data_IF_289185496522
#
_entry.id   IF_289185496522
#
_cell.length_a   1.000
_cell.length_b   1.000
_cell.length_c   1.000
_cell.angle_alpha   90.00
_cell.angle_beta   90.00
_cell.angle_gamma   90.00
#
_symmetry.space_group_name_H-M   'P 1'
#
loop_
_entity.id
_entity.type
_entity.pdbx_description
1 polymer ?
#
# COMPACT_ATOMS: atom_id res chain seq x y z
N UNK A 1 41.02 43.38 11.66
CA UNK A 1 40.02 42.85 10.97
C UNK A 1 40.95 41.10 11.67
N UNK A 2 39.95 40.29 12.00
CA UNK A 2 39.51 39.32 12.31
C UNK A 2 38.77 38.52 11.36
N UNK A 3 39.66 37.70 10.66
CA UNK A 3 39.56 36.83 9.46
C UNK A 3 38.54 35.82 9.87
N UNK A 4 36.88 35.80 9.43
CA UNK A 4 36.11 34.92 9.96
C UNK A 4 36.52 33.38 9.45
N UNK A 5 37.20 32.73 8.69
CA UNK A 5 37.54 31.41 8.30
C UNK A 5 38.48 30.92 8.99
N UNK A 6 38.85 31.53 9.73
CA UNK A 6 40.34 30.57 10.56
C UNK A 6 39.60 29.70 11.88
N UNK A 7 38.23 29.09 11.67
CA UNK A 7 37.88 28.35 12.78
C UNK A 7 36.94 26.60 12.39
N UNK A 8 37.68 26.69 10.73
CA UNK A 8 37.17 25.17 10.50
C UNK A 8 38.77 24.46 10.46
N UNK A 9 39.51 24.72 11.03
CA UNK A 9 40.65 23.57 10.97
C UNK A 9 41.07 23.44 12.79
N UNK A 10 40.64 23.66 13.38
CA UNK A 10 40.50 23.19 14.41
C UNK A 10 40.53 21.65 14.68
N UNK A 11 41.83 21.44 15.73
CA UNK A 11 41.80 19.76 15.28
C UNK A 11 41.41 19.53 16.95
N UNK A 12 39.63 18.72 16.98
CA UNK A 12 39.13 18.68 18.60
C UNK A 12 38.04 19.20 18.36
N UNK A 13 37.33 20.41 17.41
CA UNK A 13 35.98 20.15 17.38
C UNK A 13 34.97 18.81 16.87
N UNK A 14 33.99 18.83 18.73
CA UNK A 14 33.01 17.43 18.23
C UNK A 14 32.53 17.73 16.77
N UNK A 15 32.23 16.71 16.20
CA UNK A 15 31.85 16.99 15.09
C UNK A 15 29.99 17.60 15.10
N UNK A 16 29.43 18.18 14.19
CA UNK A 16 28.24 19.07 13.85
C UNK A 16 27.43 17.91 14.82
N UNK A 17 27.19 18.44 15.97
CA UNK A 17 25.42 17.56 16.30
C UNK A 17 24.74 17.19 15.49
N UNK A 18 24.42 16.03 14.21
CA UNK A 18 23.48 16.09 13.76
C UNK A 18 22.37 15.92 15.00
N UNK A 19 21.38 16.85 15.02
CA UNK A 19 20.00 16.83 15.41
C UNK A 19 19.09 15.22 14.48
N UNK A 20 19.77 14.25 15.25
CA UNK A 20 18.81 13.14 14.93
C UNK A 20 17.28 13.26 14.95
N UNK A 21 16.84 13.70 13.93
CA UNK A 21 15.47 13.79 13.69
C UNK A 21 14.35 12.55 14.13
N UNK A 22 13.28 12.96 14.74
CA UNK A 22 13.11 11.56 15.85
C UNK A 22 12.65 10.06 14.79
N UNK A 23 13.83 9.25 14.97
CA UNK A 23 13.78 7.63 14.12
C UNK A 23 12.48 7.50 13.73
N UNK A 24 11.77 7.90 12.61
CA UNK A 24 10.32 7.12 12.04
C UNK A 24 10.88 5.80 12.05
N UNK A 25 9.60 4.92 12.63
CA UNK A 25 9.18 3.34 12.76
C UNK A 25 9.09 2.78 11.12
N UNK A 26 9.99 3.13 10.16
CA UNK A 26 9.90 2.50 9.14
C UNK A 26 9.76 0.53 9.11
N UNK A 27 8.48 0.50 9.65
CA UNK A 27 8.41 -1.22 9.40
C UNK A 27 7.19 -1.58 8.65
N UNK A 28 7.12 -2.91 8.43
CA UNK A 28 5.94 -3.80 7.66
C UNK A 28 4.82 -2.77 7.97
N UNK A 29 4.53 -1.96 9.17
CA UNK A 29 3.16 -2.02 9.58
C UNK A 29 2.67 -0.34 9.30
N UNK A 30 3.87 0.27 8.99
CA UNK A 30 3.71 1.75 8.21
C UNK A 30 2.62 2.39 7.31
N UNK A 31 2.81 1.02 6.56
CA UNK A 31 1.00 1.07 5.48
C UNK A 31 0.04 0.44 5.49
N UNK A 32 0.22 0.21 7.33
CA UNK A 32 -1.50 -0.48 8.06
C UNK A 32 -1.12 0.52 8.70
N UNK A 33 -1.18 1.68 9.31
CA UNK A 33 -1.40 2.50 10.15
C UNK A 33 -2.36 3.48 9.73
N UNK A 34 -3.60 4.03 10.54
CA UNK A 34 -4.41 4.68 10.21
C UNK A 34 -4.17 5.42 11.52
N UNK A 35 -3.89 6.74 11.15
CA UNK A 35 -3.84 7.82 12.62
C UNK A 35 -5.40 8.08 12.86
N UNK A 36 -6.33 7.73 14.32
CA UNK A 36 -7.32 9.04 14.49
C UNK A 36 -7.44 10.11 14.81
N UNK A 37 -8.23 11.02 13.99
CA UNK A 37 -7.93 12.59 14.66
C UNK A 37 -9.42 13.14 14.48
N UNK A 38 -10.28 13.03 15.78
CA UNK A 38 -11.82 13.81 15.77
C UNK A 38 -11.67 14.94 15.37
N UNK A 39 -10.85 15.85 15.10
CA UNK A 39 -11.11 16.95 14.59
C UNK A 39 -10.71 17.14 12.91
N UNK A 40 -10.42 15.79 12.77
CA UNK A 40 -10.51 15.80 11.47
C UNK A 40 -11.87 14.63 10.48
N UNK A 41 -12.36 14.55 11.50
CA UNK A 41 -13.48 13.79 11.61
C UNK A 41 -13.38 12.12 10.84
N UNK A 42 -12.49 11.89 11.77
CA UNK A 42 -12.10 10.43 12.04
C UNK A 42 -12.44 9.74 13.41
N UNK A 43 -13.52 9.41 13.31
CA UNK A 43 -13.57 8.61 14.06
C UNK A 43 -13.05 6.85 14.37
N UNK A 44 -13.07 6.78 15.53
CA UNK A 44 -12.67 5.18 15.94
C UNK A 44 -13.46 3.96 14.93
N UNK A 45 -14.30 4.09 14.60
CA UNK A 45 -15.58 3.45 13.94
C UNK A 45 -15.18 3.31 12.14
N UNK A 46 -15.29 4.26 11.97
CA UNK A 46 -14.04 5.00 9.98
C UNK A 46 -13.08 4.45 10.48
N UNK A 47 -12.13 4.63 11.27
CA UNK A 47 -10.47 4.60 11.37
C UNK A 47 -10.61 2.66 10.98
N UNK A 48 -10.98 2.18 11.67
CA UNK A 48 -11.37 0.69 11.52
C UNK A 48 -11.91 -0.02 10.13
N UNK A 49 -12.92 0.97 9.22
CA UNK A 49 -13.50 0.60 8.21
C UNK A 49 -12.49 0.71 7.31
N UNK A 50 -11.22 1.89 7.53
CA UNK A 50 -9.82 2.14 6.70
C UNK A 50 -9.60 1.33 6.38
N UNK A 51 -8.64 1.03 7.37
CA UNK A 51 -7.84 0.24 8.07
C UNK A 51 -8.35 -1.42 7.52
N UNK A 52 -9.30 -1.98 7.39
CA UNK A 52 -9.67 -2.93 6.49
C UNK A 52 -10.03 -2.98 4.85
N UNK A 53 -10.30 -1.82 4.34
CA UNK A 53 -10.15 -1.34 3.02
C UNK A 53 -8.68 -1.37 2.56
N UNK A 54 -7.89 -0.84 3.29
CA UNK A 54 -6.51 -1.02 2.82
C UNK A 54 -5.87 -2.20 2.99
N UNK A 55 -5.99 -3.14 4.20
CA UNK A 55 -5.71 -4.33 3.92
C UNK A 55 -6.41 -5.22 2.93
N UNK A 56 -7.85 -4.97 2.67
CA UNK A 56 -8.01 -5.17 1.52
C UNK A 56 -7.46 -5.19 0.06
N UNK A 57 -7.54 -4.00 -0.41
CA UNK A 57 -6.69 -3.50 -1.65
C UNK A 57 -5.83 -4.18 -1.31
N UNK A 58 -4.89 -4.37 -0.33
CA UNK A 58 -3.25 -4.64 -0.63
C UNK A 58 -3.23 -6.41 -0.63
N UNK A 59 -4.81 -7.36 -0.57
CA UNK A 59 -4.77 -8.45 -0.52
C UNK A 59 -3.93 -9.37 0.92
N UNK A 60 -3.61 -8.43 1.93
CA UNK A 60 -2.96 -9.48 2.50
C UNK A 60 -3.74 -10.70 3.84
N UNK A 61 -5.01 -10.61 3.90
CA UNK A 61 -5.67 -11.65 4.26
C UNK A 61 -5.68 -13.01 3.11
N UNK A 62 -5.76 -13.02 1.96
CA UNK A 62 -5.65 -14.01 1.01
C UNK A 62 -3.98 -14.32 0.69
N UNK A 63 -3.01 -13.24 1.22
CA UNK A 63 -1.92 -13.38 0.96
C UNK A 63 -1.12 -14.55 2.56
N UNK A 64 -1.88 -13.98 3.86
CA UNK A 64 -1.86 -15.03 4.95
C UNK A 64 -2.15 -16.68 5.08
N UNK A 65 -3.96 -16.52 3.78
CA UNK A 65 -4.56 -17.70 4.09
C UNK A 65 -3.32 -18.74 3.13
N UNK A 66 -3.07 -18.69 1.81
CA UNK A 66 -2.06 -18.87 1.00
C UNK A 66 -0.42 -19.26 1.39
N UNK A 67 0.01 -18.34 2.29
CA UNK A 67 1.02 -18.58 2.40
C UNK A 67 1.06 -20.06 3.67
N UNK A 68 -0.09 -20.40 4.80
CA UNK A 68 -0.01 -21.04 5.51
C UNK A 68 0.05 -23.05 5.21
N UNK A 69 -0.04 -23.05 3.57
CA UNK A 69 0.46 -24.22 3.35
C UNK A 69 1.62 -24.13 2.37
N UNK A 70 2.60 -24.97 2.23
CA UNK A 70 3.34 -24.73 0.91
C UNK A 70 2.40 -25.52 -0.24
N UNK A 71 2.57 -24.45 -1.47
CA UNK A 71 2.17 -24.45 -2.57
C UNK A 71 3.26 -24.69 -3.68
N UNK A 72 3.35 -26.19 -4.33
CA UNK A 72 4.21 -26.49 -5.09
C UNK A 72 4.45 -25.61 -6.51
N UNK A 73 5.46 -25.10 -6.96
CA UNK A 73 5.71 -24.12 -7.81
C UNK A 73 4.72 -24.61 -9.00
N UNK A 74 4.65 -25.64 -9.44
CA UNK A 74 3.46 -26.15 -10.81
C UNK A 74 2.37 -26.09 -10.41
N UNK A 75 2.11 -26.45 -8.96
CA UNK A 75 0.34 -26.10 -9.00
C UNK A 75 -0.01 -24.94 -8.95
N UNK A 76 1.37 -24.16 -8.31
CA UNK A 76 1.20 -21.93 -8.31
C UNK A 76 0.71 -21.57 -9.46
N UNK A 77 1.68 -22.01 -10.47
CA UNK A 77 1.67 -21.74 -11.94
C UNK A 77 0.27 -22.16 -12.59
N UNK A 78 -0.43 -23.47 -12.50
CA UNK A 78 -1.97 -23.88 -12.80
C UNK A 78 -2.53 -22.53 -12.03
N UNK A 79 -2.76 -23.04 -11.07
CA UNK A 79 -3.62 -21.59 -10.18
C UNK A 79 -3.56 -20.37 -10.64
N UNK A 80 -2.60 -19.74 -10.78
CA UNK A 80 -2.25 -18.35 -11.85
C UNK A 80 -2.61 -18.04 -13.10
N UNK A 81 -2.73 -19.27 -13.64
CA UNK A 81 -3.21 -19.05 -15.20
C UNK A 81 -4.41 -19.16 -15.29
N UNK A 82 -4.84 -20.01 -14.04
CA UNK A 82 -6.87 -20.41 -14.22
C UNK A 82 -7.40 -18.72 -13.47
N UNK A 83 -6.54 -18.35 -12.65
CA UNK A 83 -7.10 -17.06 -11.52
C UNK A 83 -6.80 -15.98 -12.40
N UNK A 84 -5.85 -15.79 -13.68
CA UNK A 84 -6.18 -14.65 -14.67
C UNK A 84 -6.57 -14.89 -15.77
N UNK A 85 -7.14 -16.08 -16.11
CA UNK A 85 -8.18 -16.14 -17.02
C UNK A 85 -9.76 -15.54 -16.33
N UNK A 86 -9.81 -16.29 -15.59
CA UNK A 86 -11.47 -16.34 -14.93
C UNK A 86 -11.90 -14.39 -14.44
N UNK A 87 -10.47 -13.70 -14.53
CA UNK A 87 -10.12 -12.39 -13.89
C UNK A 87 -10.20 -11.92 -15.51
N UNK A 88 -9.82 -11.67 -17.12
CA UNK A 88 -9.99 -11.45 -17.58
C UNK A 88 -11.34 -11.94 -18.61
N UNK A 89 -11.94 -12.93 -18.13
CA UNK A 89 -13.13 -13.65 -19.07
C UNK A 89 -13.99 -12.37 -18.09
N UNK A 90 -14.10 -12.32 -16.37
CA UNK A 90 -15.05 -11.62 -16.21
C UNK A 90 -15.27 -10.24 -16.17
N UNK A 91 -13.70 -9.63 -16.75
CA UNK A 91 -13.74 -7.97 -16.63
C UNK A 91 -14.15 -8.26 -18.57
N UNK A 92 -14.06 -9.14 -19.37
CA UNK A 92 -14.76 -9.11 -20.76
C UNK A 92 -15.88 -9.00 -21.01
N UNK A 93 -16.74 -9.94 -19.93
CA UNK A 93 -18.43 -10.34 -20.00
C UNK A 93 -18.92 -9.20 -19.40
N UNK A 94 -18.11 -8.14 -18.81
CA UNK A 94 -19.00 -7.40 -17.92
C UNK A 94 -18.96 -6.13 -18.95
N UNK A 95 -17.95 -5.79 -19.66
CA UNK A 95 -17.84 -4.98 -21.09
C UNK A 95 -19.15 -5.23 -22.16
N UNK A 96 -18.78 -6.76 -22.17
CA UNK A 96 -20.18 -7.09 -23.77
C UNK A 96 -21.57 -6.37 -22.91
N UNK A 97 -21.90 -6.91 -21.67
CA UNK A 97 -23.41 -6.81 -21.02
C UNK A 97 -23.32 -5.15 -20.73
N UNK A 98 -22.45 -4.39 -20.63
CA UNK A 98 -22.49 -2.59 -20.63
C UNK A 98 -22.49 -2.65 -22.01
N UNK A 99 -22.17 -2.63 -23.09
CA UNK A 99 -22.23 -3.23 -24.67
C UNK A 99 -23.70 -3.21 -24.86
N UNK A 100 -24.10 -4.05 -24.47
CA UNK A 100 -25.82 -4.48 -24.86
C UNK A 100 -26.42 -3.53 -24.57
N UNK A 101 -26.53 -3.12 -23.11
CA UNK A 101 -27.39 -2.45 -21.91
C UNK A 101 -27.15 -0.97 -22.89
N UNK A 102 -25.98 -0.14 -23.74
CA UNK A 102 -26.44 0.78 -23.87
C UNK A 102 -26.53 0.83 -25.34
N UNK A 103 -26.75 -0.09 -26.06
CA UNK A 103 -27.03 -0.31 -27.72
C UNK A 103 -28.76 -0.60 -27.14
N UNK A 104 -29.04 -1.04 -25.94
CA UNK A 104 -30.73 -0.81 -25.37
C UNK A 104 -31.17 -0.06 -25.42
N UNK A 105 -30.30 1.22 -24.69
CA UNK A 105 -30.87 2.13 -24.55
C UNK A 105 -30.88 3.29 -25.45
N UNK A 106 -30.07 3.17 -26.88
CA UNK A 106 -30.00 3.69 -27.86
C UNK A 106 -31.20 3.44 -29.15
N UNK A 107 -32.00 2.26 -28.09
CA UNK A 107 -32.81 1.21 -29.55
C UNK A 107 -32.79 0.48 -30.22
N UNK A 108 -31.76 0.24 -30.19
CA UNK A 108 -31.00 -1.16 -31.32
C UNK A 108 -31.03 -2.26 -30.20
#
# INVERSE_FOLDING_TARGET
MLDPLADLTRPGAPPPEIEEGPRMKLGPSSGRTVTVNAARGMDVGRAFRTLEMQCARNSVKRDFMMQRFHERPGMKRKRLKSVRWRRNFKANFKKTVAMVQKMTKQGW
#
